data_IF_673254889686
#
_entry.id   IF_673254889686
#
_cell.length_a   1.000
_cell.length_b   1.000
_cell.length_c   1.000
_cell.angle_alpha   90.00
_cell.angle_beta   90.00
_cell.angle_gamma   90.00
#
_symmetry.space_group_name_H-M   'P 1'
#
loop_
_entity.id
_entity.type
_entity.pdbx_description
1 polymer ?
#
# COMPACT_ATOMS: atom_id res chain seq x y z
N UNK A 1 -17.63 -44.37 -21.40
CA UNK A 1 -16.44 -43.76 -21.98
C UNK A 1 -16.43 -41.98 -21.92
N UNK A 2 -14.86 -41.99 -21.18
CA UNK A 2 -14.55 -40.06 -20.91
C UNK A 2 -14.48 -39.95 -22.56
N UNK A 3 -15.67 -38.75 -23.23
CA UNK A 3 -14.82 -38.38 -24.36
C UNK A 3 -13.93 -37.35 -24.34
N UNK A 4 -12.37 -38.02 -25.18
CA UNK A 4 -11.48 -37.32 -24.32
C UNK A 4 -11.70 -35.69 -24.96
N UNK A 5 -12.38 -35.53 -26.38
CA UNK A 5 -12.49 -34.46 -26.88
C UNK A 5 -13.40 -33.07 -26.11
N UNK A 6 -13.97 -33.78 -25.31
CA UNK A 6 -15.04 -32.74 -24.26
C UNK A 6 -14.53 -32.26 -23.40
N UNK A 7 -13.80 -33.14 -22.66
CA UNK A 7 -12.14 -32.99 -21.77
C UNK A 7 -11.24 -31.72 -22.12
N UNK A 8 -10.95 -32.02 -23.24
CA UNK A 8 -9.90 -31.03 -24.01
C UNK A 8 -10.63 -29.57 -23.78
N UNK A 9 -11.73 -29.98 -24.61
CA UNK A 9 -12.58 -27.79 -24.90
C UNK A 9 -12.63 -27.59 -23.39
N UNK A 10 -13.25 -28.24 -22.39
CA UNK A 10 -13.57 -27.18 -20.85
C UNK A 10 -12.10 -26.89 -20.47
N UNK A 11 -11.10 -27.76 -20.95
CA UNK A 11 -9.62 -27.47 -20.35
C UNK A 11 -9.04 -26.32 -21.15
N UNK A 12 -9.55 -25.90 -22.35
CA UNK A 12 -9.22 -24.79 -22.97
C UNK A 12 -10.22 -23.75 -23.13
N UNK A 13 -11.36 -24.39 -22.37
CA UNK A 13 -12.18 -22.32 -21.82
C UNK A 13 -11.57 -21.96 -21.00
N UNK A 14 -10.94 -23.14 -19.76
CA UNK A 14 -11.02 -22.27 -18.44
C UNK A 14 -9.58 -21.47 -18.41
N UNK A 15 -8.84 -22.00 -19.17
CA UNK A 15 -7.66 -21.33 -19.60
C UNK A 15 -7.09 -19.87 -20.27
N UNK A 16 -8.35 -19.80 -21.27
CA UNK A 16 -8.83 -18.59 -21.95
C UNK A 16 -9.64 -17.28 -21.25
N UNK A 17 -10.01 -17.71 -20.38
CA UNK A 17 -10.49 -17.24 -19.15
C UNK A 17 -9.86 -16.34 -18.11
N UNK A 18 -8.57 -16.76 -17.86
CA UNK A 18 -7.41 -15.77 -17.15
C UNK A 18 -6.96 -15.02 -17.78
N UNK A 19 -6.73 -14.63 -18.91
CA UNK A 19 -5.61 -13.48 -19.38
C UNK A 19 -6.90 -11.85 -19.74
N UNK A 20 -8.14 -12.67 -19.73
CA UNK A 20 -8.71 -11.38 -19.61
C UNK A 20 -9.26 -10.27 -18.64
N UNK A 21 -8.81 -10.69 -17.44
CA UNK A 21 -8.74 -10.05 -16.22
C UNK A 21 -7.91 -9.45 -15.44
N UNK A 22 -6.13 -10.43 -16.30
CA UNK A 22 -5.00 -9.05 -16.37
C UNK A 22 -4.97 -8.03 -16.76
N UNK A 23 -5.89 -8.06 -18.29
CA UNK A 23 -6.15 -6.32 -18.86
C UNK A 23 -6.90 -5.67 -18.47
N UNK A 24 -7.87 -5.80 -17.30
CA UNK A 24 -8.85 -5.09 -16.38
C UNK A 24 -7.88 -4.38 -15.63
N UNK A 25 -6.53 -4.83 -14.82
CA UNK A 25 -5.64 -4.22 -13.93
C UNK A 25 -4.61 -3.53 -14.32
N UNK A 26 -4.74 -3.33 -15.75
CA UNK A 26 -4.15 -1.99 -16.82
C UNK A 26 -4.22 -0.64 -16.47
N UNK A 27 -5.72 -0.44 -16.32
CA UNK A 27 -6.36 0.59 -16.33
C UNK A 27 -4.99 1.28 -15.06
N UNK A 28 -4.39 2.47 -15.56
CA UNK A 28 -3.91 3.42 -14.76
C UNK A 28 -5.00 4.64 -14.26
N UNK A 29 -5.87 4.39 -13.25
CA UNK A 29 -6.51 5.20 -12.70
C UNK A 29 -5.81 5.92 -10.95
N UNK A 30 -5.12 6.20 -11.51
CA UNK A 30 -3.81 6.59 -10.10
C UNK A 30 -5.03 8.26 -9.36
N UNK A 31 -4.47 8.14 -7.63
CA UNK A 31 -5.33 9.13 -7.65
C UNK A 31 -4.41 10.06 -7.93
N UNK A 32 -5.13 11.40 -8.06
CA UNK A 32 -4.28 12.90 -8.14
C UNK A 32 -4.67 13.67 -6.80
N UNK A 33 -3.55 13.63 -6.11
CA UNK A 33 -3.87 14.24 -5.05
C UNK A 33 -3.02 15.59 -5.82
N UNK A 34 -3.87 17.07 -4.73
CA UNK A 34 -3.02 18.04 -5.47
C UNK A 34 -1.68 18.34 -4.19
N UNK A 35 -1.66 17.96 -3.04
CA UNK A 35 0.04 17.70 -2.42
C UNK A 35 -0.20 15.93 -1.94
N UNK A 36 0.41 15.73 -3.10
CA UNK A 36 1.34 14.18 -3.26
C UNK A 36 2.35 14.59 -1.79
N UNK A 37 3.19 15.61 -1.87
CA UNK A 37 4.27 15.12 -0.76
C UNK A 37 3.89 14.84 0.54
N UNK A 38 2.69 15.46 1.05
CA UNK A 38 2.19 14.74 2.15
C UNK A 38 1.94 13.51 2.75
N UNK A 39 1.46 12.71 1.07
CA UNK A 39 1.51 11.34 1.79
C UNK A 39 3.12 10.18 1.92
N UNK A 40 3.84 11.33 1.76
CA UNK A 40 5.46 10.69 2.43
C UNK A 40 5.80 11.47 3.68
N UNK A 41 6.25 10.51 5.19
CA UNK A 41 7.11 11.39 6.38
C UNK A 41 8.02 11.96 5.97
N UNK A 42 7.92 13.22 6.68
CA UNK A 42 9.62 13.92 6.20
C UNK A 42 10.85 13.17 6.78
N UNK A 43 10.80 12.18 7.68
CA UNK A 43 11.84 12.01 8.40
C UNK A 43 12.03 10.65 8.22
N UNK A 44 13.09 10.21 8.18
CA UNK A 44 13.84 9.19 7.89
C UNK A 44 13.54 7.76 9.17
N UNK A 45 13.23 8.25 9.63
CA UNK A 45 12.60 7.11 11.06
C UNK A 45 11.56 5.82 10.06
N UNK A 46 10.63 7.28 9.98
CA UNK A 46 9.19 6.48 9.81
C UNK A 46 9.42 6.12 7.85
N UNK A 47 10.51 6.78 7.59
CA UNK A 47 10.16 6.21 6.11
C UNK A 47 11.26 4.99 6.05
N UNK A 48 12.12 4.50 6.40
CA UNK A 48 12.97 3.35 6.76
C UNK A 48 12.21 2.56 7.08
N UNK A 49 11.20 2.38 7.48
CA UNK A 49 10.32 1.33 8.15
C UNK A 49 9.07 1.49 7.24
N UNK A 50 8.63 1.93 5.76
CA UNK A 50 8.17 1.91 4.85
C UNK A 50 7.07 2.92 5.33
N UNK A 51 7.03 3.67 6.08
CA UNK A 51 5.50 4.36 6.42
C UNK A 51 4.98 3.87 7.27
N UNK A 52 5.43 3.04 7.97
CA UNK A 52 4.45 2.32 9.30
C UNK A 52 4.64 2.92 10.55
N UNK A 53 4.74 4.03 10.41
CA UNK A 53 4.22 4.94 11.58
C UNK A 53 3.38 5.00 13.06
N UNK A 54 2.65 4.30 12.54
CA UNK A 54 1.26 4.06 13.46
C UNK A 54 1.58 3.25 14.54
N UNK A 55 2.41 2.18 14.47
CA UNK A 55 3.08 1.20 15.38
C UNK A 55 4.86 1.88 15.83
N UNK A 56 5.02 3.03 15.78
CA UNK A 56 6.38 3.31 16.40
C UNK A 56 6.07 4.09 17.50
N UNK A 57 6.76 4.27 18.21
CA UNK A 57 6.78 5.07 19.84
C UNK A 57 6.82 6.86 19.54
N UNK A 58 6.41 7.18 20.55
CA UNK A 58 6.32 8.47 20.19
C UNK A 58 7.38 9.65 20.15
N UNK A 59 7.59 10.33 19.20
CA UNK A 59 8.59 11.47 18.79
C UNK A 59 7.94 12.81 18.43
N UNK A 60 8.93 13.66 18.10
CA UNK A 60 8.90 15.09 17.61
C UNK A 60 7.87 14.51 16.30
N UNK A 61 8.69 13.59 15.43
CA UNK A 61 7.97 13.56 14.16
C UNK A 61 6.40 12.83 13.87
N UNK A 62 6.07 12.64 15.35
CA UNK A 62 4.56 12.00 15.39
C UNK A 62 3.25 13.08 14.87
N UNK A 63 3.53 13.85 14.84
CA UNK A 63 2.77 15.31 14.62
C UNK A 63 2.31 15.14 12.78
N UNK A 64 3.39 14.89 12.04
CA UNK A 64 3.07 14.63 10.72
C UNK A 64 2.11 13.35 10.81
N UNK A 65 2.05 11.89 11.09
CA UNK A 65 1.30 10.76 10.81
C UNK A 65 0.68 10.59 12.29
N UNK A 66 0.64 10.51 13.32
CA UNK A 66 -0.31 10.74 14.48
C UNK A 66 0.32 10.94 15.68
N UNK A 67 -0.31 12.45 15.54
CA UNK A 67 -0.51 13.36 17.03
C UNK A 67 -0.87 12.75 18.17
N UNK A 68 -1.92 11.82 18.27
CA UNK A 68 -2.61 11.13 19.22
C UNK A 68 -1.33 10.54 20.01
N UNK A 69 -0.03 10.03 19.52
CA UNK A 69 1.02 9.28 20.59
C UNK A 69 1.92 10.61 21.40
N UNK A 70 1.41 11.61 20.94
CA UNK A 70 2.39 12.72 21.57
C UNK A 70 2.02 12.87 23.02
N UNK A 71 0.84 11.81 23.63
CA UNK A 71 0.50 12.11 25.27
C UNK A 71 1.31 11.49 25.71
N UNK A 72 1.96 10.50 24.83
CA UNK A 72 2.68 9.05 25.76
C UNK A 72 3.67 9.45 25.19
N UNK A 73 4.14 10.57 24.48
CA UNK A 73 5.95 11.27 24.55
C UNK A 73 6.48 11.96 25.92
N UNK A 74 7.36 12.34 25.70
CA UNK A 74 8.55 12.86 27.29
C UNK A 74 7.85 13.89 26.98
N UNK A 75 8.72 15.13 27.72
CA UNK A 75 8.50 16.16 28.52
C UNK A 75 8.56 17.34 27.19
N UNK A 76 9.83 17.18 26.34
CA UNK A 76 9.57 17.78 25.13
C UNK A 76 10.66 17.43 24.05
N UNK A 77 10.41 17.49 22.76
CA UNK A 77 11.07 17.38 21.44
C UNK A 77 11.34 18.06 20.45
N UNK A 78 12.47 17.73 19.96
CA UNK A 78 12.61 18.96 18.80
C UNK A 78 13.33 18.04 17.60
N UNK A 79 12.54 17.68 16.36
CA UNK A 79 13.53 17.03 15.17
C UNK A 79 13.52 17.83 13.78
N UNK A 80 14.55 17.98 13.03
CA UNK A 80 14.93 18.14 12.08
C UNK A 80 14.88 17.27 11.38
N UNK A 81 14.07 17.17 9.67
CA UNK A 81 14.57 16.77 8.84
C UNK A 81 14.07 17.13 7.29
#
# INVERSE_FOLDING_TARGET
MKNPILSVAYAAMITMMFPLEALAQLGHRTLTTGASFLLLSPDARTTGVAEASTGLLPDANSVFTNAAKLSFAGNKGLSFS
#
